data_IF_314771147463
#
_entry.id   IF_314771147463
#
_cell.length_a   1.000
_cell.length_b   1.000
_cell.length_c   1.000
_cell.angle_alpha   90.00
_cell.angle_beta   90.00
_cell.angle_gamma   90.00
#
_symmetry.space_group_name_H-M   'P 1'
#
loop_
_entity.id
_entity.type
_entity.pdbx_description
1 polymer ?
#
# COMPACT_ATOMS: atom_id res chain seq x y z
N UNK A 1 -10.49 -4.88 -1.98
CA UNK A 1 -10.67 -4.61 -0.69
C UNK A 1 -12.20 -5.00 0.01
N UNK A 2 -12.36 -5.09 0.73
CA UNK A 2 -13.92 -5.24 1.47
C UNK A 2 -14.28 -4.42 2.32
N UNK A 3 -15.19 -3.67 2.44
CA UNK A 3 -16.18 -2.75 3.71
C UNK A 3 -16.91 -3.27 4.34
N UNK A 4 -16.97 -2.97 5.49
CA UNK A 4 -18.48 -3.82 5.99
C UNK A 4 -18.69 -2.89 6.82
N UNK A 5 -20.06 -2.83 6.54
CA UNK A 5 -20.86 -1.23 7.00
C UNK A 5 -22.25 -1.38 7.78
N UNK A 6 -22.75 -0.65 8.93
CA UNK A 6 -23.78 -0.21 9.20
C UNK A 6 -24.38 -0.63 10.72
N UNK A 7 -25.57 -0.24 10.74
CA UNK A 7 -26.18 -0.27 12.37
C UNK A 7 -27.21 -0.74 12.59
N UNK A 8 -26.80 -1.72 13.66
CA UNK A 8 -28.54 -2.78 13.86
C UNK A 8 -28.60 -3.46 13.01
N UNK A 9 -29.93 -3.38 12.24
CA UNK A 9 -30.80 -4.54 11.69
C UNK A 9 -30.06 -4.46 9.70
N UNK A 10 -29.59 -3.43 9.63
CA UNK A 10 -29.28 -3.18 8.07
C UNK A 10 -27.41 -3.40 8.40
N UNK A 11 -27.20 -4.23 7.37
CA UNK A 11 -25.44 -4.18 7.89
C UNK A 11 -25.37 -4.53 6.73
N UNK A 12 -23.98 -3.99 5.67
CA UNK A 12 -23.55 -4.46 4.17
C UNK A 12 -22.52 -4.46 4.09
N UNK A 13 -22.22 -5.51 3.36
CA UNK A 13 -20.73 -5.45 2.76
C UNK A 13 -20.42 -5.76 1.14
N UNK A 14 -19.42 -4.69 1.12
CA UNK A 14 -19.50 -4.06 0.08
C UNK A 14 -18.28 -4.45 -0.59
N UNK A 15 -17.84 -4.84 -1.82
CA UNK A 15 -16.63 -4.96 -2.24
C UNK A 15 -15.99 -3.44 -2.98
N UNK A 16 -14.62 -3.81 -3.01
CA UNK A 16 -13.95 -2.55 -4.05
C UNK A 16 -12.78 -3.27 -4.69
N UNK A 17 -12.68 -2.92 -5.77
CA UNK A 17 -11.54 -3.48 -7.11
C UNK A 17 -11.25 -1.85 -7.44
N UNK A 18 -9.51 -1.68 -7.46
CA UNK A 18 -9.13 -0.88 -8.24
C UNK A 18 -9.27 0.80 -7.33
N UNK A 19 -9.71 0.96 -6.30
CA UNK A 19 -10.58 2.02 -5.68
C UNK A 19 -11.68 1.82 -6.15
N UNK A 20 -12.43 1.62 -7.26
CA UNK A 20 -13.99 1.58 -7.33
C UNK A 20 -14.95 0.92 -6.56
N UNK A 21 -15.45 1.03 -6.47
CA UNK A 21 -17.16 0.14 -5.45
C UNK A 21 -17.61 -0.90 -6.77
N UNK A 22 -17.21 -2.45 -6.53
CA UNK A 22 -17.96 -3.21 -7.24
C UNK A 22 -19.10 -4.03 -7.22
N UNK A 23 -19.13 -4.72 -6.27
CA UNK A 23 -20.67 -5.44 -5.28
C UNK A 23 -21.19 -4.98 -4.12
N UNK A 24 -22.20 -5.28 -3.38
CA UNK A 24 -22.67 -4.90 -2.89
C UNK A 24 -23.56 -5.94 -2.10
N UNK A 25 -24.01 -6.55 -0.94
CA UNK A 25 -24.57 -7.14 -0.35
C UNK A 25 -25.53 -7.02 0.73
N UNK A 26 -26.53 -7.41 1.68
CA UNK A 26 -26.91 -7.25 2.43
C UNK A 26 -26.59 -8.21 3.38
N UNK A 27 -26.01 -8.30 4.72
CA UNK A 27 -25.29 -9.47 5.03
C UNK A 27 -25.95 -9.29 7.11
N UNK A 28 -27.74 -8.48 7.01
CA UNK A 28 -27.98 -8.29 8.05
C UNK A 28 -28.48 -9.71 8.86
N UNK A 29 -28.51 -10.02 9.89
CA UNK A 29 -28.65 -10.87 10.58
C UNK A 29 -27.46 -12.11 10.90
N UNK A 30 -26.25 -11.71 9.61
CA UNK A 30 -25.30 -12.78 9.59
C UNK A 30 -24.41 -12.73 10.77
N UNK A 31 -24.05 -13.41 11.69
CA UNK A 31 -22.67 -13.59 12.55
C UNK A 31 -21.39 -13.36 11.86
N UNK A 32 -20.58 -12.17 12.49
CA UNK A 32 -19.15 -12.42 11.95
C UNK A 32 -18.15 -12.68 13.29
N UNK A 33 -18.55 -13.23 14.20
CA UNK A 33 -17.97 -13.71 15.39
C UNK A 33 -17.07 -14.98 15.13
N UNK A 34 -16.40 -15.41 15.48
CA UNK A 34 -15.38 -17.04 15.17
C UNK A 34 -14.50 -16.75 16.20
N UNK A 35 -14.30 -18.03 16.56
CA UNK A 35 -13.06 -18.19 17.67
C UNK A 35 -11.84 -18.91 16.71
N UNK A 36 -11.69 -19.41 15.17
CA UNK A 36 -11.32 -19.81 14.42
C UNK A 36 -9.96 -18.89 14.40
N UNK A 37 -8.80 -19.04 13.87
CA UNK A 37 -7.61 -17.72 14.01
C UNK A 37 -7.84 -17.21 12.32
N UNK A 38 -7.62 -15.62 12.28
CA UNK A 38 -7.89 -15.20 11.05
C UNK A 38 -6.92 -15.75 10.08
N UNK A 39 -6.92 -16.37 8.87
CA UNK A 39 -6.53 -16.97 7.81
C UNK A 39 -6.59 -16.65 6.25
N UNK A 40 -5.83 -16.60 5.71
CA UNK A 40 -6.01 -15.69 4.41
C UNK A 40 -5.08 -17.20 3.31
N UNK A 41 -5.78 -17.17 2.11
CA UNK A 41 -5.46 -18.54 1.18
C UNK A 41 -5.77 -19.91 1.52
N UNK A 42 -6.50 -19.68 2.90
CA UNK A 42 -7.02 -21.18 3.34
C UNK A 42 -8.08 -21.02 4.37
N UNK A 43 -9.32 -22.23 3.79
CA UNK A 43 -10.36 -21.70 4.91
C UNK A 43 -10.85 -23.29 5.07
N UNK A 44 -10.68 -23.39 6.71
CA UNK A 44 -11.51 -24.91 7.25
C UNK A 44 -12.82 -24.97 7.16
N UNK A 45 -13.60 -25.93 7.09
CA UNK A 45 -14.71 -26.16 6.80
C UNK A 45 -15.10 -27.12 5.80
N UNK A 46 -16.91 -26.95 5.44
CA UNK A 46 -17.08 -28.42 4.57
C UNK A 46 -16.75 -27.52 2.86
N UNK A 47 -17.03 -26.96 3.13
CA UNK A 47 -16.57 -25.95 1.35
C UNK A 47 -15.01 -25.19 1.53
N UNK A 48 -14.64 -25.99 2.56
CA UNK A 48 -12.99 -25.54 2.57
C UNK A 48 -11.93 -25.69 1.48
N UNK A 49 -10.91 -25.07 1.64
CA UNK A 49 -9.78 -25.29 0.43
C UNK A 49 -8.48 -24.54 0.47
N UNK A 50 -7.49 -24.53 -0.27
CA UNK A 50 -6.30 -24.00 -0.28
C UNK A 50 -7.02 -23.22 -1.95
N UNK A 51 -6.31 -22.23 -1.81
CA UNK A 51 -6.50 -21.52 -3.33
C UNK A 51 -5.16 -20.71 -3.11
N UNK A 52 -4.36 -20.44 -4.78
CA UNK A 52 -2.96 -19.77 -4.87
C UNK A 52 -3.07 -18.47 -4.79
N UNK A 53 -2.69 -18.12 -4.39
CA UNK A 53 -3.15 -16.45 -4.73
C UNK A 53 -1.37 -15.93 -3.65
N UNK A 54 -1.22 -14.69 -5.08
CA UNK A 54 0.04 -13.38 -4.85
C UNK A 54 -0.56 -12.61 -3.28
N UNK A 55 -0.18 -12.33 -2.59
CA UNK A 55 -1.07 -11.30 -1.51
C UNK A 55 0.62 -10.21 -1.08
N UNK A 56 0.32 -9.12 -1.25
CA UNK A 56 0.92 -7.91 -0.44
C UNK A 56 -0.20 -7.04 -0.01
N UNK A 57 0.41 -6.16 1.26
CA UNK A 57 -0.44 -4.95 1.48
C UNK A 57 -1.74 -5.26 2.12
N UNK A 58 -1.49 -6.56 3.44
CA UNK A 58 -2.62 -6.61 3.99
C UNK A 58 -3.36 -5.84 5.22
N UNK A 59 -3.78 -5.28 5.09
CA UNK A 59 -4.62 -4.29 6.13
C UNK A 59 -5.72 -4.63 7.09
N UNK A 60 -6.25 -3.82 7.67
CA UNK A 60 -7.57 -4.64 8.93
C UNK A 60 -8.11 -3.29 9.77
N UNK A 61 -9.18 -2.97 9.43
CA UNK A 61 -9.23 -1.27 10.11
C UNK A 61 -11.02 -2.14 11.45
N UNK A 62 -10.73 -1.37 12.26
CA UNK A 62 -11.80 -1.30 13.33
C UNK A 62 -12.89 -0.43 12.78
N UNK A 63 -13.02 -0.13 11.54
CA UNK A 63 -13.79 1.26 11.10
C UNK A 63 -14.36 0.73 9.65
N UNK A 64 -15.37 1.08 8.94
CA UNK A 64 -15.61 1.35 8.16
C UNK A 64 -14.83 2.69 6.90
N UNK A 65 -14.52 2.43 5.97
CA UNK A 65 -13.71 3.08 5.48
C UNK A 65 -14.55 3.70 4.42
N UNK A 66 -14.23 5.01 4.47
CA UNK A 66 -15.12 6.06 3.12
C UNK A 66 -14.52 5.07 1.33
N UNK A 67 -15.80 5.43 0.58
CA UNK A 67 -15.45 5.53 -1.05
C UNK A 67 -14.49 6.10 -0.84
N UNK A 68 -14.43 7.58 -0.72
CA UNK A 68 -13.12 8.59 -0.66
C UNK A 68 -11.86 8.33 -0.33
N UNK A 69 -11.71 7.74 0.66
CA UNK A 69 -10.62 7.12 1.48
C UNK A 69 -10.26 6.26 0.39
N UNK A 70 -10.56 5.26 0.06
CA UNK A 70 -10.18 3.81 -0.85
C UNK A 70 -9.66 4.21 -1.89
N UNK A 71 -10.73 5.28 -2.78
CA UNK A 71 -10.43 5.52 -4.21
C UNK A 71 -8.92 6.54 -4.11
N UNK A 72 -8.68 7.37 -3.09
CA UNK A 72 -7.73 8.20 -2.79
C UNK A 72 -6.14 6.85 -2.40
N UNK A 73 -6.52 6.18 -1.38
CA UNK A 73 -5.21 5.42 -1.58
C UNK A 73 -5.34 3.71 -1.74
N UNK A 74 -5.96 3.35 -2.39
CA UNK A 74 -5.83 2.21 -3.18
C UNK A 74 -4.93 1.55 -3.97
N UNK A 75 -3.83 2.52 -3.86
CA UNK A 75 -2.71 2.04 -4.86
C UNK A 75 -1.46 2.28 -3.78
N UNK A 76 -1.86 2.56 -2.57
CA UNK A 76 -0.60 2.84 -1.43
C UNK A 76 -0.44 2.09 -1.04
N UNK A 77 1.11 1.83 -0.57
CA UNK A 77 1.81 0.63 -0.46
C UNK A 77 2.11 1.03 1.03
N UNK A 78 2.03 1.97 1.94
CA UNK A 78 2.26 2.19 3.32
C UNK A 78 0.82 2.98 4.07
N UNK A 79 1.21 2.78 4.88
CA UNK A 79 -0.30 2.52 6.24
C UNK A 79 0.31 3.49 7.46
N UNK A 80 -0.74 4.60 7.96
CA UNK A 80 -0.53 5.10 9.00
C UNK A 80 -0.44 4.48 10.42
N UNK A 81 0.14 4.06 10.96
CA UNK A 81 0.80 3.35 12.27
C UNK A 81 0.48 4.22 13.11
N UNK A 82 -0.22 5.38 13.37
CA UNK A 82 -0.55 5.93 14.41
C UNK A 82 -2.28 6.26 14.35
N UNK A 83 -3.11 5.74 13.23
CA UNK A 83 -4.24 5.25 13.71
C UNK A 83 -4.93 3.93 14.47
N UNK A 84 -5.80 4.97 15.44
CA UNK A 84 -5.73 4.23 16.61
C UNK A 84 -6.78 2.95 15.89
N UNK A 85 -7.59 3.12 14.82
CA UNK A 85 -8.15 2.10 13.81
C UNK A 85 -7.69 1.03 13.19
N UNK A 86 -6.47 1.11 12.70
CA UNK A 86 -6.01 0.08 12.31
C UNK A 86 -5.39 -1.02 13.57
N UNK A 87 -5.76 -1.84 12.95
CA UNK A 87 -5.53 -3.29 13.78
C UNK A 87 -4.66 -3.84 13.61
N UNK A 88 -4.06 -4.22 12.54
CA UNK A 88 -3.18 -5.18 11.68
C UNK A 88 -2.49 -4.44 10.15
N UNK A 89 -1.36 -4.33 10.10
CA UNK A 89 -0.57 -3.91 8.58
C UNK A 89 0.37 -4.97 8.93
N UNK A 90 0.72 -6.13 7.34
CA UNK A 90 1.42 -6.87 6.87
C UNK A 90 1.70 -6.57 5.56
N UNK A 91 2.93 -5.41 5.44
CA UNK A 91 3.10 -5.60 4.05
C UNK A 91 3.55 -6.11 3.40
N UNK A 92 3.96 -7.09 3.90
CA UNK A 92 4.31 -8.64 3.09
C UNK A 92 5.59 -9.02 1.84
N UNK A 93 5.92 -7.96 2.16
CA UNK A 93 7.27 -7.26 1.10
C UNK A 93 8.38 -8.52 2.04
N UNK A 94 8.54 -8.72 2.76
CA UNK A 94 9.76 -9.29 3.24
C UNK A 94 9.15 -10.55 3.94
N UNK A 95 9.64 -11.72 3.95
CA UNK A 95 9.44 -12.86 4.91
C UNK A 95 10.69 -12.76 6.12
N UNK A 96 10.35 -12.71 7.10
CA UNK A 96 10.89 -13.03 7.97
C UNK A 96 10.67 -14.33 9.40
N UNK A 97 11.77 -14.77 9.87
CA UNK A 97 11.56 -16.25 10.68
C UNK A 97 11.78 -16.20 12.02
N UNK A 98 10.90 -16.98 12.62
CA UNK A 98 10.88 -17.02 14.19
C UNK A 98 11.88 -17.62 14.73
N UNK A 99 12.16 -17.84 15.92
CA UNK A 99 13.48 -18.56 16.44
C UNK A 99 13.11 -20.14 16.16
N UNK A 100 11.82 -20.57 16.07
CA UNK A 100 11.82 -21.98 15.44
C UNK A 100 12.10 -21.97 13.49
N UNK A 101 12.56 -21.08 12.98
CA UNK A 101 12.72 -21.38 11.26
C UNK A 101 11.53 -21.44 10.83
N UNK A 102 10.12 -20.60 11.43
CA UNK A 102 8.91 -20.79 10.82
C UNK A 102 9.11 -19.31 9.97
N UNK A 103 8.56 -19.50 8.83
CA UNK A 103 8.38 -17.98 7.87
C UNK A 103 6.92 -17.52 8.30
N UNK A 104 6.95 -16.07 8.60
CA UNK A 104 5.92 -15.11 8.93
C UNK A 104 5.83 -13.96 8.50
N UNK A 105 5.11 -12.83 8.00
CA UNK A 105 4.76 -11.42 7.99
C UNK A 105 4.44 -11.11 9.00
N UNK A 106 5.70 -9.86 9.59
CA UNK A 106 5.06 -9.10 10.94
C UNK A 106 4.67 -7.92 10.35
N UNK A 107 3.62 -8.10 11.73
CA UNK A 107 2.76 -7.19 11.73
C UNK A 107 3.44 -5.86 12.30
N UNK A 108 2.97 -4.94 11.82
CA UNK A 108 3.70 -3.19 12.10
C UNK A 108 2.80 -2.75 12.56
N UNK A 109 2.05 -3.00 13.29
CA UNK A 109 1.07 -2.51 14.12
C UNK A 109 1.59 -2.80 16.13
N UNK A 110 1.09 -2.23 16.36
CA UNK A 110 1.38 -2.57 17.90
C UNK A 110 0.73 -3.82 17.99
N UNK A 111 -0.37 -4.15 17.59
CA UNK A 111 -1.39 -5.42 17.83
C UNK A 111 -0.45 -6.74 17.72
N UNK A 112 1.14 -6.27 16.93
CA UNK A 112 1.78 -7.31 16.57
C UNK A 112 1.44 -8.95 16.35
N UNK A 113 0.30 -9.17 15.91
CA UNK A 113 -0.53 -10.69 15.36
C UNK A 113 0.51 -10.88 13.87
N UNK A 114 1.69 -11.47 14.18
CA UNK A 114 2.40 -11.86 12.89
C UNK A 114 1.03 -13.37 12.07
N UNK A 115 1.80 -12.74 10.66
CA UNK A 115 1.00 -13.79 9.69
C UNK A 115 1.77 -14.91 9.60
N UNK A 116 1.90 -16.03 10.24
CA UNK A 116 2.60 -17.10 9.91
C UNK A 116 2.15 -17.96 8.92
N UNK A 117 3.50 -18.71 7.67
CA UNK A 117 2.63 -19.11 6.70
C UNK A 117 3.29 -20.57 6.78
N UNK A 118 2.32 -21.52 5.92
CA UNK A 118 2.29 -22.76 5.82
C UNK A 118 2.60 -22.86 4.54
N UNK A 119 3.89 -23.53 4.29
CA UNK A 119 3.91 -24.68 2.75
C UNK A 119 4.28 -22.96 2.18
N UNK A 120 4.92 -22.11 2.16
CA UNK A 120 4.68 -20.87 1.04
C UNK A 120 5.35 -21.14 0.02
N UNK A 121 5.04 -20.81 -1.07
CA UNK A 121 6.42 -20.65 -2.35
C UNK A 121 6.21 -19.12 -2.17
N UNK A 122 7.85 -18.99 -1.89
CA UNK A 122 8.21 -17.33 -2.02
C UNK A 122 8.25 -17.18 -3.06
N UNK A 123 8.28 -16.24 -3.99
CA UNK A 123 8.40 -15.08 -4.94
C UNK A 123 8.84 -13.95 -4.90
N UNK A 124 10.06 -13.77 -5.51
CA UNK A 124 10.21 -12.26 -5.68
C UNK A 124 9.46 -11.63 -6.31
N UNK A 125 9.13 -10.79 -6.93
CA UNK A 125 8.65 -9.33 -8.08
C UNK A 125 8.80 -8.01 -7.84
N UNK A 126 9.33 -7.82 -8.93
CA UNK A 126 9.53 -6.29 -9.22
C UNK A 126 8.82 -6.00 -10.80
N UNK A 127 8.02 -6.01 -10.82
CA UNK A 127 6.63 -5.44 -11.63
C UNK A 127 6.45 -4.20 -11.70
N UNK A 128 6.49 -3.05 -12.35
CA UNK A 128 5.79 -1.80 -12.17
C UNK A 128 4.38 -2.17 -12.77
N UNK A 129 3.69 -1.37 -11.76
CA UNK A 129 2.02 -1.91 -11.77
C UNK A 129 1.28 -0.29 -11.48
N UNK A 130 0.35 -0.07 -12.58
CA UNK A 130 -0.14 1.35 -12.28
C UNK A 130 -1.19 1.27 -10.62
N UNK A 131 -1.10 0.09 -10.43
CA UNK A 131 -2.25 -0.09 -9.18
C UNK A 131 -1.53 -0.08 -8.00
N UNK A 132 -0.04 0.28 -7.76
CA UNK A 132 0.74 0.46 -6.82
C UNK A 132 1.41 1.77 -6.97
N UNK A 133 1.51 2.66 -5.94
CA UNK A 133 1.81 4.08 -5.52
C UNK A 133 2.36 4.35 -4.29
N UNK A 134 4.02 3.97 -4.61
CA UNK A 134 4.73 4.29 -3.25
C UNK A 134 4.48 5.54 -3.35
N UNK A 135 5.06 5.68 -1.54
CA UNK A 135 5.21 7.07 -1.06
C UNK A 135 6.61 7.22 -1.78
N UNK A 136 7.18 8.78 -2.30
CA UNK A 136 8.54 8.86 -2.77
C UNK A 136 8.58 9.67 -1.72
N UNK A 137 9.53 9.20 -0.82
CA UNK A 137 9.86 9.63 0.36
C UNK A 137 10.57 10.42 -0.17
N UNK A 138 11.91 11.29 0.84
CA UNK A 138 12.83 12.25 0.58
C UNK A 138 14.09 11.47 0.71
N UNK A 139 14.23 9.74 0.70
CA UNK A 139 15.39 9.57 -0.01
C UNK A 139 15.37 9.27 -0.99
N UNK A 140 14.15 8.59 -1.50
CA UNK A 140 13.96 8.19 -3.03
C UNK A 140 14.41 9.47 -3.66
N UNK A 141 13.37 10.92 -3.29
CA UNK A 141 14.16 12.23 -4.42
C UNK A 141 15.46 12.23 -4.29
N UNK A 142 16.46 12.33 -3.04
CA UNK A 142 17.76 12.37 -3.18
C UNK A 142 18.58 11.13 -3.84
N UNK A 143 17.30 10.10 -3.51
CA UNK A 143 18.51 8.81 -4.77
C UNK A 143 18.19 8.78 -6.59
N UNK A 144 17.69 9.29 -6.85
CA UNK A 144 17.58 9.41 -8.33
C UNK A 144 17.97 10.64 -8.38
N UNK A 145 18.95 10.54 -9.82
CA UNK A 145 19.39 11.88 -10.85
C UNK A 145 18.17 13.13 -10.48
N UNK A 146 18.37 14.15 -9.70
CA UNK A 146 17.50 14.90 -10.05
C UNK A 146 18.00 16.51 -11.11
N UNK A 147 17.08 17.26 -11.87
CA UNK A 147 17.89 18.58 -12.42
C UNK A 147 19.06 19.14 -11.85
N UNK A 148 18.83 19.35 -10.37
CA UNK A 148 20.20 20.10 -9.62
C UNK A 148 21.67 18.95 -9.85
N UNK A 149 21.43 17.83 -10.09
CA UNK A 149 22.46 17.20 -10.14
C UNK A 149 23.46 17.40 -11.34
N UNK A 150 22.53 17.27 -12.43
CA UNK A 150 23.00 17.42 -13.72
C UNK A 150 23.65 18.53 -13.54
N UNK A 151 22.76 19.73 -13.66
CA UNK A 151 23.45 21.15 -13.11
C UNK A 151 24.66 21.14 -13.00
N UNK A 152 24.81 20.48 -11.52
CA UNK A 152 26.16 20.52 -10.41
C UNK A 152 27.10 19.43 -11.31
N UNK A 153 26.63 18.02 -11.89
CA UNK A 153 27.60 17.41 -12.78
C UNK A 153 28.34 18.48 -14.47
N UNK A 154 27.27 18.87 -14.65
CA UNK A 154 28.01 20.33 -15.51
C UNK A 154 29.12 21.10 -15.23
N UNK A 155 28.87 21.58 -14.29
CA UNK A 155 29.91 22.50 -13.33
C UNK A 155 30.84 21.55 -13.08
N UNK A 156 30.81 20.49 -12.66
CA UNK A 156 32.26 19.89 -12.32
C UNK A 156 33.03 19.40 -13.52
N UNK A 157 32.29 19.00 -14.74
CA UNK A 157 33.09 18.90 -15.80
C UNK A 157 33.90 20.06 -16.75
N UNK A 158 33.45 21.46 -16.08
CA UNK A 158 33.77 22.52 -16.51
C UNK A 158 34.79 22.75 -15.77
N UNK A 159 35.09 22.27 -14.98
CA UNK A 159 35.95 22.66 -13.52
C UNK A 159 35.48 23.74 -12.63
N UNK A 160 34.96 24.06 -12.13
CA UNK A 160 34.21 24.75 -11.44
C UNK A 160 33.05 24.25 -10.01
N UNK A 161 34.14 24.91 -8.85
CA UNK A 161 33.91 24.57 -7.55
C UNK A 161 32.45 25.10 -7.65
N UNK A 162 31.21 24.31 -6.96
CA UNK A 162 29.92 25.27 -6.75
C UNK A 162 29.83 25.41 -5.42
N UNK A 163 29.35 26.49 -5.26
CA UNK A 163 28.84 26.99 -3.55
C UNK A 163 27.53 26.39 -3.50
N UNK A 164 27.53 25.72 -2.46
CA UNK A 164 26.26 25.06 -2.03
C UNK A 164 24.95 26.28 -2.08
N UNK A 165 25.36 27.66 -2.26
CA UNK A 165 24.15 28.77 -2.25
C UNK A 165 23.47 29.17 -3.66
N UNK A 166 24.15 28.74 -4.39
CA UNK A 166 23.89 29.02 -5.82
C UNK A 166 22.03 28.30 -6.41
N UNK A 167 21.43 27.73 -5.40
CA UNK A 167 19.92 27.44 -5.92
C UNK A 167 20.15 26.80 -7.37
N UNK A 168 20.57 25.70 -7.51
CA UNK A 168 20.61 24.82 -9.24
C UNK A 168 19.38 24.58 -9.40
N UNK A 169 18.62 24.88 -8.41
CA UNK A 169 17.26 24.38 -8.97
C UNK A 169 16.59 24.80 -9.99
N UNK A 170 16.35 24.29 -10.33
CA UNK A 170 15.40 24.89 -12.47
C UNK A 170 14.27 25.41 -11.95
N UNK A 171 14.03 26.37 -12.21
CA UNK A 171 12.63 27.16 -12.51
C UNK A 171 11.95 26.26 -13.42
N UNK A 172 10.32 25.91 -13.51
CA UNK A 172 9.67 25.37 -14.81
C UNK A 172 9.76 26.46 -15.52
N UNK A 173 9.89 26.71 -16.46
CA UNK A 173 9.24 27.62 -17.75
C UNK A 173 8.24 27.30 -18.82
N UNK A 174 7.12 26.96 -18.39
CA UNK A 174 6.36 26.40 -19.11
C UNK A 174 6.03 27.64 -20.05
N UNK A 175 6.08 27.72 -21.39
CA UNK A 175 6.11 29.12 -22.36
C UNK A 175 4.59 29.09 -22.36
N UNK A 176 4.05 30.32 -21.99
CA UNK A 176 2.97 30.82 -22.73
C UNK A 176 2.91 30.72 -23.84
N UNK A 177 2.54 30.36 -24.85
CA UNK A 177 1.95 29.85 -26.25
C UNK A 177 0.97 31.19 -26.41
N UNK A 178 1.69 32.70 -26.78
CA UNK A 178 -0.14 33.77 -27.55
C UNK A 178 0.33 33.19 -28.52
N UNK A 179 -0.75 33.18 -29.27
CA UNK A 179 -1.32 33.06 -30.44
C UNK A 179 -1.28 34.39 -31.18
N UNK A 180 -0.36 35.02 -32.02
CA UNK A 180 -0.33 35.48 -32.50
C UNK A 180 -1.27 35.37 -34.14
N UNK A 181 -2.80 36.00 -33.50
CA UNK A 181 -4.13 35.69 -34.51
C UNK A 181 -2.97 36.67 -35.97
N UNK A 182 -2.75 36.14 -36.93
CA UNK A 182 -2.58 36.58 -38.60
C UNK A 182 -4.36 37.07 -38.83
#
# INVERSE_FOLDING_TARGET
MVVVQGTGTTRTATVYTDGVKNASTNIAGRILTTTAPFQIGWRDGSNGGDIQLTVTDVRIWDRALSDGEISNNFCRTDADLSDPNLLGFWPSTTVEYDAQGNPFFRDMTAGANHLFLKNPSIVSFSEASANACPLVDDVAYKTVPQSVDVAMQIYLWMGYAIPQGWGLDGQSWIPKYIDVVE
#
